data_IF_273758198753
#
_entry.id   IF_273758198753
#
_cell.length_a   1.000
_cell.length_b   1.000
_cell.length_c   1.000
_cell.angle_alpha   90.00
_cell.angle_beta   90.00
_cell.angle_gamma   90.00
#
_symmetry.space_group_name_H-M   'P 1'
#
loop_
_entity.id
_entity.type
_entity.pdbx_description
1 polymer ?
#
# COMPACT_ATOMS: atom_id res chain seq x y z
N UNK A 1 5.05 22.92 5.27
CA UNK A 1 5.64 22.34 6.55
C UNK A 1 5.04 23.36 8.32
N UNK A 2 5.54 22.88 9.10
CA UNK A 2 5.01 23.36 10.42
C UNK A 2 6.11 24.49 10.69
N UNK A 3 7.49 24.37 9.82
CA UNK A 3 8.07 25.35 10.16
C UNK A 3 7.89 26.54 9.65
N UNK A 4 7.06 26.63 8.76
CA UNK A 4 7.21 27.57 8.31
C UNK A 4 6.19 28.49 9.14
N UNK A 5 5.08 28.43 9.59
CA UNK A 5 4.15 28.50 10.79
C UNK A 5 4.96 28.88 11.91
N UNK A 6 5.74 28.65 12.41
CA UNK A 6 6.52 28.84 13.26
C UNK A 6 7.23 29.57 13.25
N UNK A 7 7.66 30.40 11.68
CA UNK A 7 8.80 31.59 11.25
C UNK A 7 10.45 31.40 11.17
N UNK A 8 10.72 29.78 11.80
CA UNK A 8 12.13 29.66 11.56
C UNK A 8 12.56 29.24 10.33
N UNK A 9 14.18 29.12 10.71
CA UNK A 9 15.09 28.85 9.49
C UNK A 9 14.78 27.29 9.01
N UNK A 10 14.00 27.16 7.68
CA UNK A 10 13.88 26.15 6.92
C UNK A 10 14.90 25.38 6.00
N UNK A 11 14.61 24.01 5.86
CA UNK A 11 16.16 23.37 4.80
C UNK A 11 14.89 22.81 3.51
N UNK A 12 15.65 22.02 2.90
CA UNK A 12 14.93 21.04 2.08
C UNK A 12 13.86 20.33 2.50
N UNK A 13 14.03 19.97 3.82
CA UNK A 13 12.90 19.02 4.33
C UNK A 13 11.47 19.74 4.34
N UNK A 14 11.44 20.87 3.94
CA UNK A 14 9.92 21.52 3.85
C UNK A 14 9.30 21.02 2.51
N UNK A 15 9.98 20.34 1.82
CA UNK A 15 9.61 20.01 -0.16
C UNK A 15 9.22 18.66 0.22
N UNK A 16 9.90 18.16 1.25
CA UNK A 16 9.55 16.53 1.93
C UNK A 16 8.17 16.23 2.65
N UNK A 17 7.55 17.72 3.17
CA UNK A 17 6.17 17.79 3.72
C UNK A 17 5.13 18.23 2.94
N UNK A 18 5.56 19.15 1.78
CA UNK A 18 4.85 18.94 0.78
C UNK A 18 4.61 17.64 -0.07
N UNK A 19 5.81 17.15 -0.21
CA UNK A 19 5.46 16.05 -1.09
C UNK A 19 4.25 15.02 -0.27
N UNK A 20 4.89 14.30 0.60
CA UNK A 20 4.33 13.60 1.73
C UNK A 20 2.71 13.88 1.61
N UNK A 21 2.32 15.26 1.89
CA UNK A 21 0.76 15.93 1.88
C UNK A 21 0.34 15.61 1.00
N UNK A 22 0.86 15.41 0.03
CA UNK A 22 0.62 15.58 -1.62
C UNK A 22 0.40 14.18 -1.72
N UNK A 23 0.79 13.65 -1.56
CA UNK A 23 0.96 11.99 -2.01
C UNK A 23 -0.21 10.98 -1.38
N UNK A 24 -0.05 11.53 0.17
CA UNK A 24 -1.17 11.37 0.86
C UNK A 24 -2.57 11.27 0.17
N UNK A 25 -2.98 12.55 -0.22
CA UNK A 25 -3.86 12.77 -0.76
C UNK A 25 -4.52 12.41 -2.30
N UNK A 26 -3.19 12.22 -2.54
CA UNK A 26 -3.42 11.07 -4.06
C UNK A 26 -3.78 9.70 -3.52
N UNK A 27 -3.90 9.42 -3.00
CA UNK A 27 -3.79 8.11 -2.18
C UNK A 27 -5.15 8.24 -1.55
N UNK A 28 -5.61 8.77 -0.82
CA UNK A 28 -6.81 8.84 0.04
C UNK A 28 -7.98 9.53 -0.37
N UNK A 29 -7.97 10.86 -1.02
CA UNK A 29 -8.52 11.84 -1.72
C UNK A 29 -8.23 13.07 -0.71
N UNK A 30 -7.95 12.87 0.15
CA UNK A 30 -8.06 14.34 1.60
C UNK A 30 -6.52 14.84 2.08
N UNK A 31 -6.55 16.00 2.62
CA UNK A 31 -4.94 16.22 3.58
C UNK A 31 -5.08 15.15 4.66
N UNK A 32 -3.63 14.76 4.68
CA UNK A 32 -3.65 13.99 6.01
C UNK A 32 -4.02 14.90 7.53
N UNK A 33 -3.66 15.93 7.58
CA UNK A 33 -3.48 16.39 9.05
C UNK A 33 -4.81 17.52 8.81
N UNK A 34 -5.90 17.53 9.34
CA UNK A 34 -7.27 18.41 9.81
C UNK A 34 -7.40 19.96 8.67
N UNK A 35 -7.74 19.18 7.19
CA UNK A 35 -7.86 19.96 6.49
C UNK A 35 -8.91 21.50 6.28
N UNK A 36 -9.73 21.61 6.96
CA UNK A 36 -10.65 22.10 7.62
C UNK A 36 -10.17 23.03 8.31
N UNK A 37 -9.17 23.02 9.33
CA UNK A 37 -8.74 23.88 10.83
C UNK A 37 -8.05 24.79 10.59
N UNK A 38 -8.25 25.87 11.07
CA UNK A 38 -7.63 27.05 10.96
C UNK A 38 -5.91 27.03 11.43
N UNK A 39 -4.79 27.51 11.09
CA UNK A 39 -3.61 27.71 11.28
C UNK A 39 -3.30 27.81 12.31
N UNK A 40 -4.02 28.33 13.65
CA UNK A 40 -3.40 27.94 15.20
C UNK A 40 -4.36 26.81 15.67
N UNK A 41 -5.18 26.31 15.71
CA UNK A 41 -6.33 25.28 16.13
C UNK A 41 -5.07 24.27 15.30
N UNK A 42 -5.24 23.64 14.31
CA UNK A 42 -4.57 22.98 13.54
C UNK A 42 -2.87 22.59 13.98
N UNK A 43 -2.30 23.98 14.24
CA UNK A 43 -0.78 23.74 14.66
C UNK A 43 -0.56 23.25 16.27
N UNK A 44 -1.75 23.57 17.48
CA UNK A 44 -1.67 23.12 18.45
C UNK A 44 -1.95 21.58 18.49
N UNK A 45 -3.16 21.22 17.80
CA UNK A 45 -3.40 19.68 18.13
C UNK A 45 -2.85 18.49 16.80
N UNK A 46 -1.97 19.15 15.93
CA UNK A 46 -1.04 18.32 15.20
C UNK A 46 0.36 17.88 15.65
N UNK A 47 1.02 19.17 16.26
CA UNK A 47 2.00 19.06 17.26
C UNK A 47 2.03 17.91 18.22
N UNK A 48 0.75 17.33 18.80
CA UNK A 48 0.27 16.39 19.66
C UNK A 48 0.70 14.47 18.78
N UNK A 49 0.64 14.79 17.51
CA UNK A 49 1.09 13.69 16.71
C UNK A 49 2.47 12.51 17.52
N UNK A 50 2.38 11.58 17.16
CA UNK A 50 3.28 10.67 17.22
C UNK A 50 4.64 11.10 15.94
N UNK A 51 5.58 10.42 15.83
CA UNK A 51 6.73 9.69 14.77
C UNK A 51 6.21 9.20 13.88
N UNK A 52 5.18 7.95 13.92
CA UNK A 52 4.41 7.38 13.38
C UNK A 52 3.11 7.97 12.65
N UNK A 53 2.45 8.84 13.14
CA UNK A 53 1.39 8.87 12.67
C UNK A 53 1.28 9.51 11.38
N UNK A 54 0.94 9.19 10.64
CA UNK A 54 0.86 9.99 9.23
C UNK A 54 -0.74 10.53 8.78
N UNK A 55 -1.90 10.44 9.67
CA UNK A 55 -2.93 11.04 9.56
C UNK A 55 -3.58 11.61 11.34
N UNK A 56 -4.21 12.65 10.49
CA UNK A 56 -4.96 13.47 12.14
C UNK A 56 -6.33 13.63 11.14
N UNK A 57 -7.31 13.45 11.65
CA UNK A 57 -8.94 13.38 11.28
C UNK A 57 -9.50 13.48 12.52
N UNK A 58 -10.74 14.13 11.74
CA UNK A 58 -11.97 14.29 12.40
C UNK A 58 -13.12 13.63 12.61
N UNK A 59 -13.72 12.26 13.59
CA UNK A 59 -14.62 11.45 13.53
C UNK A 59 -15.87 11.81 13.09
N UNK A 60 -16.77 11.31 12.85
CA UNK A 60 -18.37 11.90 12.60
C UNK A 60 -18.96 12.25 14.00
N UNK A 61 -18.47 11.94 15.22
CA UNK A 61 -18.87 12.84 16.08
C UNK A 61 -17.59 13.84 16.92
N UNK A 62 -17.17 14.30 16.35
CA UNK A 62 -16.01 15.72 16.15
C UNK A 62 -14.56 15.03 17.01
N UNK A 63 -14.42 13.98 17.19
CA UNK A 63 -13.40 13.30 18.15
C UNK A 63 -12.01 13.26 16.78
N UNK A 64 -10.87 14.01 17.71
CA UNK A 64 -9.72 14.22 16.64
C UNK A 64 -9.48 12.57 16.88
N UNK A 65 -9.03 11.80 15.90
CA UNK A 65 -8.38 10.35 16.37
C UNK A 65 -6.89 11.20 15.28
N UNK A 66 -5.81 10.04 16.39
CA UNK A 66 -4.31 10.19 15.23
C UNK A 66 -4.54 8.21 14.85
N UNK A 67 -3.68 8.16 13.69
CA UNK A 67 -3.73 7.09 13.35
C UNK A 67 -2.11 6.84 12.11
N UNK A 68 -1.31 5.75 12.47
CA UNK A 68 -0.15 5.32 11.57
C UNK A 68 -0.15 4.66 10.34
N UNK A 69 -1.86 4.27 10.31
CA UNK A 69 -1.88 3.48 8.95
C UNK A 69 -2.92 4.35 8.23
N UNK A 70 -2.86 4.11 6.65
CA UNK A 70 -3.33 4.70 5.60
C UNK A 70 -4.61 4.31 6.08
N UNK A 71 -5.99 5.21 5.83
CA UNK A 71 -6.77 4.79 5.54
C UNK A 71 -7.55 4.42 4.25
N UNK A 72 -8.59 3.81 4.80
CA UNK A 72 -9.37 2.62 3.85
C UNK A 72 -10.37 3.66 3.73
N UNK A 73 -11.09 3.56 2.58
CA UNK A 73 -11.20 3.03 1.02
C UNK A 73 -9.58 3.61 0.32
N UNK A 74 -8.63 2.68 -0.37
CA UNK A 74 -7.82 3.12 -0.95
C UNK A 74 -7.68 2.11 -1.86
N UNK A 75 -7.04 2.54 -3.02
CA UNK A 75 -6.80 1.88 -3.96
C UNK A 75 -5.00 1.22 -4.39
N UNK A 76 -4.40 0.75 -3.02
CA UNK A 76 -3.44 -0.18 -3.18
C UNK A 76 -3.50 -0.82 -3.06
N UNK A 77 -2.24 -2.33 -3.47
CA UNK A 77 -2.23 -3.40 -2.82
C UNK A 77 -1.85 -3.45 -1.72
N UNK A 78 -1.98 -5.02 -0.67
CA UNK A 78 -1.71 -4.44 0.54
C UNK A 78 0.04 -4.60 1.10
N UNK A 79 0.74 -4.58 -0.15
CA UNK A 79 2.04 -4.86 -0.01
C UNK A 79 3.08 -3.24 -0.01
N UNK A 80 1.87 -2.21 -1.15
CA UNK A 80 2.45 -1.20 -1.50
C UNK A 80 1.91 -0.19 -0.69
N UNK A 81 0.81 -0.37 -0.21
CA UNK A 81 -0.43 0.08 0.88
C UNK A 81 0.96 0.24 2.24
N UNK A 82 1.69 -1.39 3.06
CA UNK A 82 2.44 -1.34 4.01
C UNK A 82 3.69 -0.22 4.04
N UNK A 83 3.97 -0.38 2.79
CA UNK A 83 5.70 0.02 2.69
C UNK A 83 5.41 1.79 2.36
N UNK A 84 4.21 2.03 2.02
CA UNK A 84 4.12 3.42 1.20
C UNK A 84 3.57 4.35 3.12
N UNK A 85 3.17 3.37 3.51
CA UNK A 85 2.98 3.82 4.67
C UNK A 85 3.76 4.32 5.57
N UNK A 86 4.81 3.54 5.84
CA UNK A 86 6.22 3.59 6.47
C UNK A 86 7.19 4.47 5.39
N UNK A 87 7.29 4.82 4.46
CA UNK A 87 7.89 5.85 3.73
C UNK A 87 7.04 7.78 3.94
N UNK A 88 5.34 7.45 4.13
CA UNK A 88 5.28 8.52 4.58
C UNK A 88 5.50 8.85 5.73
N UNK A 89 5.32 7.76 6.85
CA UNK A 89 6.36 8.51 8.08
C UNK A 89 7.72 9.64 8.08
N UNK A 90 7.99 9.00 7.12
CA UNK A 90 9.54 9.88 6.67
C UNK A 90 9.44 11.13 6.53
N UNK A 91 8.34 10.85 5.62
CA UNK A 91 7.89 12.37 4.45
C UNK A 91 6.81 13.54 5.47
N UNK A 92 5.87 12.44 6.51
CA UNK A 92 4.94 13.53 7.27
C UNK A 92 6.16 13.74 8.94
N UNK A 93 6.96 13.29 8.66
CA UNK A 93 7.79 13.75 9.94
C UNK A 93 7.64 15.24 10.63
N UNK A 94 7.14 15.15 12.08
CA UNK A 94 7.14 16.73 12.75
C UNK A 94 8.86 17.23 12.97
N UNK A 95 9.10 16.77 13.31
CA UNK A 95 10.80 17.28 13.71
C UNK A 95 11.06 17.17 12.07
N UNK A 96 12.11 18.79 11.75
CA UNK A 96 12.61 19.08 10.56
C UNK A 96 13.70 18.17 10.22
N UNK A 97 14.63 18.24 10.74
CA UNK A 97 15.81 17.47 10.76
C UNK A 97 15.77 15.82 10.56
N UNK A 98 14.76 15.21 10.76
CA UNK A 98 14.54 13.82 10.70
C UNK A 98 13.57 13.57 10.14
N UNK A 99 13.11 14.72 9.16
CA UNK A 99 12.25 14.28 8.13
C UNK A 99 12.78 13.94 7.01
N UNK A 100 12.84 13.07 6.28
CA UNK A 100 13.35 12.02 5.00
C UNK A 100 14.32 11.21 5.21
N UNK A 101 14.47 11.44 6.89
CA UNK A 101 15.97 10.11 7.32
C UNK A 101 15.13 9.30 7.33
N UNK A 102 16.01 8.24 6.25
CA UNK A 102 15.58 6.57 6.21
C UNK A 102 16.65 6.08 7.01
N UNK A 103 16.05 4.98 7.77
CA UNK A 103 16.79 3.93 8.63
C UNK A 103 18.09 3.43 7.87
N UNK A 104 18.02 3.12 6.51
CA UNK A 104 18.96 2.14 5.92
C UNK A 104 20.22 3.52 4.94
N UNK A 105 19.15 4.45 4.88
CA UNK A 105 19.99 5.24 3.70
C UNK A 105 20.10 6.70 4.71
N UNK A 106 19.94 6.75 5.58
CA UNK A 106 20.40 7.94 6.46
C UNK A 106 19.83 9.54 5.97
N UNK A 107 20.67 10.20 6.44
CA UNK A 107 19.53 11.74 5.79
C UNK A 107 19.37 12.21 4.55
N UNK A 108 18.25 12.45 4.05
CA UNK A 108 17.96 12.65 2.78
C UNK A 108 17.69 11.39 2.22
N UNK A 109 17.48 10.14 2.49
CA UNK A 109 17.51 9.28 2.05
C UNK A 109 15.96 8.24 1.79
N UNK A 110 14.99 9.71 1.45
CA UNK A 110 13.67 9.12 1.40
C UNK A 110 13.14 8.90 -0.10
N UNK A 111 14.31 9.43 -0.99
CA UNK A 111 14.04 9.27 -2.28
C UNK A 111 13.92 7.97 -2.86
N UNK A 112 15.73 7.42 -2.05
CA UNK A 112 16.37 6.06 -2.24
C UNK A 112 15.19 4.80 -1.72
N UNK A 113 14.49 5.21 -0.37
CA UNK A 113 13.55 4.62 0.33
C UNK A 113 12.57 4.20 -1.10
N UNK A 114 12.03 5.17 -1.58
CA UNK A 114 11.01 5.41 -2.56
C UNK A 114 11.41 4.57 -3.91
N UNK A 115 12.87 4.73 -4.60
CA UNK A 115 13.20 3.75 -5.34
C UNK A 115 12.78 2.71 -5.52
N UNK A 116 13.43 2.08 -3.78
CA UNK A 116 12.78 0.73 -3.45
C UNK A 116 11.44 0.21 -3.73
N UNK A 117 10.70 0.85 -3.72
CA UNK A 117 9.08 0.66 -3.75
C UNK A 117 9.02 0.59 -4.73
N UNK A 118 9.22 1.27 -5.36
CA UNK A 118 8.87 1.50 -6.77
C UNK A 118 9.37 0.30 -8.04
N UNK A 119 10.54 0.26 -7.55
CA UNK A 119 11.43 -0.94 -8.06
C UNK A 119 10.63 -2.67 -7.78
N UNK A 120 9.52 -2.63 -7.09
CA UNK A 120 9.04 -3.82 -6.17
C UNK A 120 8.46 -4.10 -7.58
N UNK A 121 9.12 -5.56 -7.93
CA UNK A 121 8.39 -6.45 -8.79
C UNK A 121 7.11 -7.58 -7.94
N UNK A 122 5.86 -6.69 -8.75
CA UNK A 122 4.51 -7.26 -7.84
C UNK A 122 3.93 -8.52 -8.57
N UNK A 123 3.97 -9.80 -8.05
CA UNK A 123 2.51 -10.60 -8.73
C UNK A 123 1.35 -10.92 -8.27
N UNK A 124 0.32 -10.39 -8.83
CA UNK A 124 -0.87 -10.71 -8.20
C UNK A 124 -1.78 -11.90 -8.16
N UNK A 125 -2.74 -12.85 -7.55
CA UNK A 125 -3.22 -13.91 -7.62
C UNK A 125 -4.14 -14.00 -6.92
N UNK A 126 -5.50 -13.93 -8.03
CA UNK A 126 -6.24 -14.18 -7.54
C UNK A 126 -6.83 -15.54 -6.54
N UNK A 127 -7.44 -15.61 -6.02
CA UNK A 127 -7.57 -17.46 -5.81
C UNK A 127 -8.68 -17.67 -5.82
N UNK A 128 -9.34 -18.48 -6.68
CA UNK A 128 -10.87 -18.93 -7.12
C UNK A 128 -11.36 -19.63 -6.27
N UNK A 129 -10.82 -20.10 -5.04
CA UNK A 129 -11.77 -20.69 -4.45
C UNK A 129 -12.53 -20.02 -2.77
N UNK A 130 -11.49 -18.42 -3.24
CA UNK A 130 -12.14 -17.83 -1.78
C UNK A 130 -12.39 -15.86 -2.36
N UNK A 131 -12.43 -15.80 -3.73
CA UNK A 131 -12.31 -14.78 -4.54
C UNK A 131 -11.30 -13.53 -3.60
N UNK A 132 -10.13 -13.95 -3.16
CA UNK A 132 -9.07 -13.27 -2.30
C UNK A 132 -7.85 -12.71 -3.40
N UNK A 133 -7.15 -11.54 -3.38
CA UNK A 133 -6.50 -11.00 -4.27
C UNK A 133 -4.85 -10.97 -3.12
N UNK A 134 -4.05 -11.94 -3.50
CA UNK A 134 -2.80 -12.39 -2.83
C UNK A 134 -1.56 -11.55 -3.75
N UNK A 135 -0.88 -10.51 -2.84
CA UNK A 135 -0.11 -10.11 -3.88
C UNK A 135 1.55 -10.29 -3.13
N UNK A 136 2.46 -10.61 -4.20
CA UNK A 136 3.68 -11.50 -3.99
C UNK A 136 4.99 -10.62 -4.36
N UNK A 137 5.90 -10.38 -3.54
CA UNK A 137 6.94 -9.59 -4.31
C UNK A 137 8.23 -10.59 -4.46
N UNK A 138 8.25 -10.43 -5.84
CA UNK A 138 9.17 -11.78 -6.35
C UNK A 138 10.64 -10.72 -7.34
N UNK A 139 11.45 -11.38 -6.53
CA UNK A 139 12.84 -11.10 -7.38
C UNK A 139 12.85 -11.80 -8.92
N UNK A 140 13.78 -11.15 -9.78
CA UNK A 140 14.51 -11.45 -11.13
C UNK A 140 14.32 -13.15 -10.93
N UNK A 141 15.51 -13.53 -10.26
CA UNK A 141 15.59 -14.89 -9.71
C UNK A 141 14.67 -15.74 -9.13
N UNK A 142 13.65 -15.44 -9.03
CA UNK A 142 12.24 -16.71 -8.02
C UNK A 142 12.34 -17.52 -8.82
N UNK A 143 12.29 -18.51 -8.46
CA UNK A 143 11.37 -19.37 -9.71
C UNK A 143 10.07 -19.72 -9.24
N UNK A 144 9.52 -20.32 -10.26
CA UNK A 144 8.00 -20.26 -10.19
C UNK A 144 7.62 -21.47 -9.02
N UNK A 145 8.57 -22.52 -8.36
CA UNK A 145 8.28 -23.24 -7.22
C UNK A 145 8.24 -22.28 -5.83
N UNK A 146 9.55 -21.10 -5.70
CA UNK A 146 9.40 -20.72 -4.76
C UNK A 146 7.89 -19.66 -4.90
N UNK A 147 7.46 -19.52 -5.56
CA UNK A 147 6.11 -18.49 -5.34
C UNK A 147 5.18 -19.59 -5.13
N UNK A 148 5.19 -20.57 -5.73
CA UNK A 148 3.94 -21.98 -5.41
C UNK A 148 3.56 -22.20 -3.87
N UNK A 149 5.25 -22.48 -3.44
CA UNK A 149 5.54 -22.74 -2.18
C UNK A 149 4.68 -21.51 -1.20
N UNK A 150 4.74 -20.19 -1.44
CA UNK A 150 4.44 -18.88 -0.81
C UNK A 150 2.31 -18.95 -1.01
N UNK A 151 2.28 -19.48 -2.26
CA UNK A 151 1.18 -19.59 -2.11
C UNK A 151 0.26 -20.60 -1.29
N UNK A 152 0.91 -21.49 -1.31
CA UNK A 152 0.39 -22.90 -0.36
C UNK A 152 0.60 -22.16 0.90
N UNK A 153 1.12 -21.60 1.60
CA UNK A 153 1.02 -20.79 2.90
C UNK A 153 -0.21 -20.07 3.12
N UNK A 154 -0.52 -19.47 2.17
CA UNK A 154 -1.50 -18.25 2.52
C UNK A 154 -2.97 -18.69 1.79
N UNK A 155 -2.92 -19.62 1.21
CA UNK A 155 -4.08 -20.39 0.39
C UNK A 155 -4.65 -22.09 1.16
N UNK A 156 -3.32 -22.53 1.84
CA UNK A 156 -3.78 -24.11 1.79
C UNK A 156 -3.52 -24.97 0.71
N UNK A 157 -3.58 -24.54 -0.42
CA UNK A 157 -3.13 -25.37 -1.66
C UNK A 157 -2.07 -25.77 -1.86
N UNK A 158 -1.78 -27.12 -1.90
CA UNK A 158 -0.69 -28.06 -2.14
C UNK A 158 -0.12 -27.47 -3.62
N UNK A 159 1.14 -27.36 -3.92
CA UNK A 159 1.97 -27.05 -4.98
C UNK A 159 1.47 -28.05 -6.70
N UNK A 160 1.27 -29.39 -6.14
CA UNK A 160 0.90 -30.00 -7.11
C UNK A 160 -0.79 -29.77 -7.63
N UNK A 161 -1.45 -28.81 -6.87
CA UNK A 161 -2.74 -28.66 -6.92
C UNK A 161 -3.01 -27.51 -7.31
N UNK A 162 -2.26 -26.58 -7.17
CA UNK A 162 -2.15 -25.34 -7.44
C UNK A 162 -2.71 -25.24 -9.41
N UNK A 163 -3.45 -24.86 -9.75
CA UNK A 163 -3.40 -24.78 -11.16
C UNK A 163 -3.46 -22.91 -11.36
N UNK A 164 -2.55 -22.19 -12.48
CA UNK A 164 -1.96 -20.93 -12.37
C UNK A 164 -2.30 -20.86 -13.94
N UNK A 165 -3.23 -19.89 -13.80
CA UNK A 165 -4.17 -19.43 -15.06
C UNK A 165 -3.65 -17.97 -15.72
N UNK A 166 -2.97 -17.55 -16.72
CA UNK A 166 -3.18 -16.01 -17.41
C UNK A 166 -4.70 -15.90 -17.64
N UNK A 167 -4.68 -14.85 -17.97
CA UNK A 167 -6.43 -14.22 -18.75
C UNK A 167 -6.51 -14.71 -19.82
N UNK A 168 -5.71 -14.96 -20.58
CA UNK A 168 -5.91 -15.90 -21.92
C UNK A 168 -5.71 -17.35 -21.74
N UNK A 169 -6.09 -17.90 -20.24
CA UNK A 169 -6.12 -18.89 -20.16
C UNK A 169 -5.04 -19.86 -20.24
N UNK A 170 -4.08 -19.72 -19.98
CA UNK A 170 -2.74 -20.29 -20.88
C UNK A 170 -2.37 -20.35 -19.19
N UNK A 171 -1.88 -21.71 -19.12
CA UNK A 171 -0.77 -22.32 -17.66
C UNK A 171 0.44 -21.62 -17.53
N UNK A 172 1.22 -21.55 -16.98
CA UNK A 172 2.87 -20.99 -16.22
C UNK A 172 3.58 -21.81 -17.03
N UNK A 173 4.49 -21.82 -17.08
CA UNK A 173 5.59 -22.33 -17.53
C UNK A 173 6.60 -22.68 -16.46
N UNK A 174 6.76 -23.83 -16.11
CA UNK A 174 7.35 -24.47 -14.77
C UNK A 174 8.87 -24.00 -15.24
N UNK A 175 9.40 -24.21 -15.89
CA UNK A 175 11.07 -23.49 -16.04
C UNK A 175 11.18 -22.16 -16.04
N UNK A 176 10.03 -21.47 -16.43
CA UNK A 176 10.15 -19.85 -16.74
C UNK A 176 10.05 -19.50 -15.17
N UNK A 177 11.38 -18.07 -14.66
CA UNK A 177 11.12 -17.66 -13.51
C UNK A 177 9.98 -16.88 -12.80
N UNK A 178 9.40 -16.62 -11.64
CA UNK A 178 8.04 -16.19 -10.94
C UNK A 178 7.96 -14.59 -11.76
N UNK A 179 8.51 -14.07 -12.44
CA UNK A 179 8.65 -12.79 -13.65
C UNK A 179 7.70 -13.01 -14.50
N UNK A 180 7.46 -14.16 -15.16
CA UNK A 180 6.59 -14.15 -16.00
C UNK A 180 5.29 -13.76 -16.00
N UNK A 181 4.76 -13.99 -14.48
CA UNK A 181 3.68 -13.09 -14.30
C UNK A 181 3.28 -12.02 -14.64
N UNK A 182 4.29 -11.40 -14.90
CA UNK A 182 4.48 -9.35 -14.63
C UNK A 182 4.25 -9.48 -16.61
N UNK A 183 3.53 -8.19 -16.88
CA UNK A 183 3.76 -7.99 -18.36
C UNK A 183 4.98 -6.78 -18.31
N UNK A 184 5.92 -6.68 -19.51
CA UNK A 184 6.95 -5.43 -19.68
C UNK A 184 5.94 -4.43 -20.49
N UNK A 185 4.61 -4.20 -20.10
CA UNK A 185 4.22 -3.64 -20.57
C UNK A 185 4.71 -2.00 -20.14
N UNK A 186 4.81 -0.83 -20.57
CA UNK A 186 5.21 0.47 -20.13
C UNK A 186 3.90 1.52 -19.22
N UNK A 187 4.94 0.87 -17.75
CA UNK A 187 3.89 1.81 -16.32
C UNK A 187 3.29 3.01 -17.03
N UNK A 188 1.85 2.98 -17.58
CA UNK A 188 1.00 4.03 -17.65
C UNK A 188 0.33 4.23 -16.59
N UNK A 189 -0.65 5.55 -16.76
CA UNK A 189 -0.84 6.11 -15.61
C UNK A 189 -2.88 4.68 -15.64
N UNK A 190 -2.84 4.01 -16.51
CA UNK A 190 -4.25 2.99 -16.61
C UNK A 190 -3.65 1.53 -16.34
N UNK A 191 -2.17 1.26 -15.75
CA UNK A 191 -1.80 0.57 -14.75
C UNK A 191 -2.70 0.08 -13.28
N UNK A 192 -3.01 -1.30 -14.06
CA UNK A 192 -4.05 -1.69 -12.68
C UNK A 192 -3.57 -3.15 -12.17
N UNK A 193 -4.24 -3.59 -11.47
CA UNK A 193 -4.08 -4.53 -10.53
C UNK A 193 -4.29 -5.60 -11.80
N UNK A 194 -5.22 -5.48 -12.13
CA UNK A 194 -6.01 -6.15 -13.29
C UNK A 194 -5.13 -7.04 -15.02
N UNK A 195 -3.97 -5.73 -15.15
CA UNK A 195 -3.32 -6.21 -16.37
C UNK A 195 -2.27 -7.40 -16.03
N UNK A 196 -1.79 -7.50 -14.46
CA UNK A 196 -0.84 -8.95 -14.39
C UNK A 196 -1.34 -9.63 -13.15
N UNK A 197 -2.58 -10.25 -13.40
CA UNK A 197 -3.44 -10.95 -12.71
C UNK A 197 -3.39 -12.26 -13.26
N UNK A 198 -2.67 -13.40 -11.84
CA UNK A 198 -3.07 -14.25 -12.37
C UNK A 198 -3.98 -15.20 -11.71
N UNK A 199 -5.05 -16.08 -11.89
CA UNK A 199 -6.40 -16.74 -11.51
C UNK A 199 -5.47 -18.27 -11.13
N UNK A 200 -5.91 -18.18 -9.69
CA UNK A 200 -5.18 -19.63 -9.13
C UNK A 200 -6.54 -20.84 -8.84
N UNK A 201 -6.34 -21.62 -9.36
CA UNK A 201 -7.14 -22.93 -9.26
C UNK A 201 -7.17 -23.69 -8.64
N UNK A 202 -7.90 -24.88 -7.57
CA UNK A 202 -7.09 -25.80 -7.39
C UNK A 202 -7.89 -27.16 -7.73
N UNK A 203 -6.85 -28.02 -8.25
CA UNK A 203 -7.26 -29.66 -8.69
C UNK A 203 -7.95 -30.01 -8.45
N UNK A 204 -8.28 -29.92 -6.69
CA UNK A 204 -8.58 -31.13 -6.24
C UNK A 204 -10.23 -31.20 -5.55
N UNK A 205 -10.60 -29.85 -6.54
CA UNK A 205 -12.07 -29.42 -6.26
C UNK A 205 -12.36 -29.72 -7.83
N UNK A 206 -13.41 -30.03 -7.72
CA UNK A 206 -14.91 -30.30 -8.41
C UNK A 206 -15.77 -29.60 -8.75
N UNK A 207 -16.38 -28.79 -7.31
CA UNK A 207 -17.11 -27.86 -7.44
C UNK A 207 -16.85 -26.43 -6.70
N UNK A 208 -16.93 -25.54 -6.56
CA UNK A 208 -16.74 -23.78 -6.25
C UNK A 208 -17.96 -23.31 -5.36
N UNK A 209 -17.88 -23.58 -4.35
CA UNK A 209 -18.80 -22.39 -3.33
C UNK A 209 -18.63 -21.44 -3.77
N UNK A 210 -19.82 -20.05 -3.78
CA UNK A 210 -19.87 -18.85 -3.30
C UNK A 210 -19.64 -18.64 -2.24
N UNK A 211 -18.17 -18.47 -1.74
CA UNK A 211 -18.08 -17.79 -0.86
C UNK A 211 -17.71 -16.54 -1.12
N UNK A 212 -18.41 -15.60 -1.80
CA UNK A 212 -17.35 -14.11 -1.98
C UNK A 212 -17.54 -13.02 -0.39
N UNK A 213 -16.40 -13.51 0.10
CA UNK A 213 -16.48 -11.96 1.19
C UNK A 213 -16.44 -10.62 0.94
N UNK A 214 -17.93 -9.91 0.80
CA UNK A 214 -17.73 -9.39 0.74
C UNK A 214 -16.08 -7.95 1.32
N UNK A 215 -15.96 -7.11 0.22
CA UNK A 215 -15.05 -6.50 1.24
C UNK A 215 -15.29 -5.44 2.59
N UNK A 216 -14.64 -5.69 3.35
CA UNK A 216 -14.75 -4.80 4.68
C UNK A 216 -14.90 -3.18 4.23
N UNK A 217 -15.94 -2.64 5.05
CA UNK A 217 -15.88 -1.48 4.46
C UNK A 217 -15.72 -0.14 5.80
N UNK A 218 -15.24 0.62 5.01
CA UNK A 218 -15.04 1.86 6.10
C UNK A 218 -15.65 2.39 7.32
N UNK A 219 -15.13 2.65 8.31
CA UNK A 219 -15.79 2.81 9.80
C UNK A 219 -16.63 3.78 9.40
N UNK A 220 -16.62 4.97 8.48
CA UNK A 220 -17.53 6.13 8.40
C UNK A 220 -19.02 5.37 7.41
N UNK A 221 -18.76 4.19 7.09
CA UNK A 221 -19.46 3.85 5.96
C UNK A 221 -20.13 3.25 6.81
N UNK A 222 -19.67 1.98 8.14
CA UNK A 222 -20.23 1.40 9.06
C UNK A 222 -21.11 2.00 9.70
N UNK A 223 -20.39 3.22 10.42
CA UNK A 223 -21.29 3.90 11.57
C UNK A 223 -22.17 4.63 11.02
N UNK A 224 -23.00 5.00 10.14
CA UNK A 224 -23.96 5.56 9.11
C UNK A 224 -24.91 4.74 8.79
N UNK A 225 -24.54 3.32 8.93
CA UNK A 225 -25.40 2.13 8.65
C UNK A 225 -26.40 1.30 9.98
N UNK A 226 -25.46 1.96 11.15
CA UNK A 226 -26.11 2.03 12.54
C UNK A 226 -27.47 2.81 12.80
#
# INVERSE_FOLDING_TARGET
>A
APELLEQQKYTVTVDYWSFGTLAFECITGFRPFLPNWQPVQWHSKVRQKSEMDIVVFEDLNGAVKFSSSLPYPNNLNSILLQRLEKWLQLMLMWHPRQRGTDPAYGPNGCFKALDDILNLKLVHILNMVTGTIHTYPVSEDESLQSLKARIRQDTGIPEEDQELLQEAGLALISDKPATQCISDGKLNEGHTLDMDLVFLFDNSKVTYETQISPRPQPESVSCIRK
#
